data_IF_415108790474
#
_entry.id   IF_415108790474
#
_cell.length_a   1.000
_cell.length_b   1.000
_cell.length_c   1.000
_cell.angle_alpha   90.00
_cell.angle_beta   90.00
_cell.angle_gamma   90.00
#
_symmetry.space_group_name_H-M   'P 1'
#
loop_
_entity.id
_entity.type
_entity.pdbx_description
1 polymer ?
#
# COMPACT_ATOMS: atom_id res chain seq x y z
N UNK A 1 -9.98 3.19 -15.72
CA UNK A 1 -9.67 2.91 -14.90
C UNK A 1 -9.60 3.31 -13.23
N UNK A 2 -10.19 4.74 -13.19
CA UNK A 2 -11.12 5.53 -11.62
C UNK A 2 -11.93 4.09 -11.33
N UNK A 3 -13.18 3.99 -12.32
CA UNK A 3 -13.77 3.07 -12.00
C UNK A 3 -13.77 1.64 -10.61
N UNK A 4 -12.45 1.31 -11.61
CA UNK A 4 -11.84 -0.39 -10.95
C UNK A 4 -11.01 -0.04 -9.64
N UNK A 5 -10.26 1.13 -9.71
CA UNK A 5 -9.61 1.49 -8.43
C UNK A 5 -11.37 1.54 -7.19
N UNK A 6 -11.97 2.28 -7.65
CA UNK A 6 -13.12 2.63 -6.68
C UNK A 6 -13.70 1.01 -6.25
N UNK A 7 -14.09 0.45 -7.63
CA UNK A 7 -14.72 -0.84 -7.29
C UNK A 7 -14.00 -1.96 -6.13
N UNK A 8 -12.46 -2.21 -6.51
CA UNK A 8 -11.38 -2.72 -5.83
C UNK A 8 -11.58 -2.18 -4.32
N UNK A 9 -11.57 -1.18 -4.18
CA UNK A 9 -11.35 -0.63 -2.64
C UNK A 9 -12.70 -0.90 -1.78
N UNK A 10 -13.78 -0.67 -3.06
CA UNK A 10 -15.27 -0.80 -2.03
C UNK A 10 -15.61 -2.24 -1.73
N UNK A 11 -15.24 -3.28 -2.80
CA UNK A 11 -15.20 -4.57 -2.44
C UNK A 11 -14.50 -5.31 -1.41
N UNK A 12 -13.51 -4.86 -1.34
CA UNK A 12 -12.62 -5.15 -0.77
C UNK A 12 -12.89 -4.89 1.17
N UNK A 13 -13.90 -4.32 1.36
CA UNK A 13 -14.30 -3.57 2.21
C UNK A 13 -14.94 -4.35 2.91
N UNK A 14 -16.34 -5.13 2.19
CA UNK A 14 -17.37 -5.92 3.38
C UNK A 14 -16.62 -7.16 3.22
N UNK A 15 -15.50 -7.64 2.26
CA UNK A 15 -14.82 -8.75 3.33
C UNK A 15 -13.67 -8.68 4.03
N UNK A 16 -13.30 -7.57 4.41
CA UNK A 16 -12.76 -6.75 5.72
C UNK A 16 -13.59 -7.28 6.96
N UNK A 17 -15.00 -6.72 6.65
CA UNK A 17 -15.91 -6.37 7.80
C UNK A 17 -16.10 -7.95 8.22
N UNK A 18 -16.44 -8.60 7.09
CA UNK A 18 -17.29 -10.63 7.33
C UNK A 18 -16.04 -10.68 8.01
N UNK A 19 -14.88 -10.26 7.84
CA UNK A 19 -13.25 -11.38 8.32
C UNK A 19 -13.44 -11.19 9.95
N UNK A 20 -13.66 -9.68 10.26
CA UNK A 20 -13.78 -9.28 11.83
C UNK A 20 -14.50 -9.81 12.37
N UNK A 21 -16.09 -9.85 11.97
CA UNK A 21 -17.35 -10.36 12.82
C UNK A 21 -17.23 -11.64 12.87
N UNK A 22 -15.99 -13.11 11.74
CA UNK A 22 -16.17 -14.48 12.19
C UNK A 22 -14.58 -14.03 13.41
N UNK A 23 -13.88 -13.42 13.19
CA UNK A 23 -12.28 -13.11 14.46
C UNK A 23 -12.81 -12.38 15.70
N UNK A 24 -13.89 -12.08 16.23
CA UNK A 24 -14.22 -11.21 16.83
C UNK A 24 -12.99 -10.27 17.93
N UNK A 25 -13.02 -9.45 17.19
CA UNK A 25 -11.66 -8.33 17.39
C UNK A 25 -12.77 -7.25 17.12
N UNK A 26 -13.10 -6.46 18.01
CA UNK A 26 -13.63 -5.03 18.82
C UNK A 26 -13.02 -3.78 17.84
N UNK A 27 -12.77 -3.97 16.98
CA UNK A 27 -12.12 -3.02 16.35
C UNK A 27 -13.51 -2.10 15.95
N UNK A 28 -13.53 -0.76 15.72
CA UNK A 28 -14.45 0.28 15.71
C UNK A 28 -14.60 -0.03 13.81
N UNK A 29 -16.21 0.21 13.61
CA UNK A 29 -16.18 -0.28 12.20
C UNK A 29 -15.35 0.70 11.32
N UNK A 30 -14.78 0.46 10.18
CA UNK A 30 -13.86 1.63 9.26
C UNK A 30 -15.45 2.72 9.03
N UNK A 31 -14.73 3.80 9.06
CA UNK A 31 -16.17 4.94 8.15
C UNK A 31 -16.53 4.51 7.11
N UNK A 32 -17.68 4.72 6.48
CA UNK A 32 -17.96 4.88 4.93
C UNK A 32 -17.59 5.01 4.42
N UNK A 33 -16.51 4.64 2.55
CA UNK A 33 -16.05 5.38 1.94
C UNK A 33 -14.22 5.21 1.96
N UNK A 34 -13.81 4.68 3.07
CA UNK A 34 -12.42 3.61 3.11
C UNK A 34 -12.21 3.04 1.98
N UNK A 35 -11.41 3.49 0.98
CA UNK A 35 -10.18 3.06 -0.24
C UNK A 35 -9.45 2.14 0.29
N UNK A 36 -9.18 0.82 0.56
CA UNK A 36 -7.83 0.76 0.66
C UNK A 36 -6.55 0.58 -0.30
N UNK A 37 -5.74 1.00 -0.15
CA UNK A 37 -4.56 1.41 -0.82
C UNK A 37 -4.47 -0.38 -2.00
N UNK A 38 -4.24 -1.79 -1.59
CA UNK A 38 -4.73 -2.27 -2.13
C UNK A 38 -5.63 -3.07 -2.71
N UNK A 39 -6.98 -2.44 -2.58
CA UNK A 39 -7.90 -2.74 -3.49
C UNK A 39 -7.75 -1.96 -4.14
N UNK A 40 -7.68 -0.48 -4.05
CA UNK A 40 -7.46 0.31 -5.39
C UNK A 40 -6.41 -0.01 -6.51
N UNK A 41 -5.35 -0.32 -6.27
CA UNK A 41 -4.45 -0.95 -7.12
C UNK A 41 -4.74 -2.73 -7.64
N UNK A 42 -5.26 -3.40 -6.80
CA UNK A 42 -5.81 -4.52 -7.39
C UNK A 42 -6.59 -4.63 -8.50
N UNK A 43 -7.83 -3.01 -8.02
CA UNK A 43 -9.16 -3.21 -9.13
C UNK A 43 -8.76 -2.45 -10.08
N UNK A 44 -7.84 -1.41 -10.30
CA UNK A 44 -7.18 -0.86 -11.21
C UNK A 44 -6.48 -1.41 -12.33
N UNK A 45 -5.22 -2.54 -11.45
CA UNK A 45 -4.89 -3.56 -12.25
C UNK A 45 -5.64 -4.82 -12.78
N UNK A 46 -6.50 -5.22 -12.57
CA UNK A 46 -8.28 -6.20 -13.08
C UNK A 46 -8.15 -5.50 -13.84
N UNK A 47 -9.24 -4.36 -13.82
CA UNK A 47 -9.50 -3.70 -14.95
C UNK A 47 -8.95 -3.32 -15.99
N UNK A 48 -7.62 -2.61 -15.95
CA UNK A 48 -6.30 -2.86 -17.26
C UNK A 48 -6.59 -4.13 -18.02
N UNK A 49 -6.23 -5.10 -16.98
CA UNK A 49 -5.84 -6.76 -17.62
C UNK A 49 -7.47 -6.94 -18.45
N UNK A 50 -8.69 -6.52 -17.78
CA UNK A 50 -9.68 -7.28 -18.71
C UNK A 50 -10.47 -6.41 -19.75
N UNK A 51 -9.97 -5.22 -19.45
CA UNK A 51 -10.25 -4.26 -20.84
C UNK A 51 -9.27 -4.81 -21.93
N UNK A 52 -8.04 -5.14 -21.89
CA UNK A 52 -7.34 -5.22 -22.72
C UNK A 52 -7.14 -6.00 -23.52
N UNK A 53 -7.61 -7.33 -22.79
CA UNK A 53 -7.73 -8.95 -23.34
C UNK A 53 -6.54 -9.82 -23.69
N UNK A 54 -6.33 -9.87 -25.01
CA UNK A 54 -4.86 -10.69 -24.76
C UNK A 54 -3.81 -9.62 -24.86
N UNK A 55 -3.81 -8.44 -24.98
CA UNK A 55 -2.68 -7.66 -24.88
C UNK A 55 -2.55 -7.35 -23.12
N UNK A 56 -3.08 -8.24 -22.62
CA UNK A 56 -3.28 -7.85 -20.63
C UNK A 56 -2.03 -7.56 -20.41
N UNK A 57 -0.97 -7.92 -20.26
CA UNK A 57 0.11 -8.43 -19.75
C UNK A 57 1.29 -7.34 -20.71
N UNK A 58 1.24 -6.48 -21.67
CA UNK A 58 1.27 -5.30 -22.32
C UNK A 58 1.49 -4.16 -21.76
N UNK A 59 -0.86 -3.85 -21.62
CA UNK A 59 -1.44 -2.94 -20.62
C UNK A 59 -0.86 -2.90 -19.47
N UNK A 60 -0.78 -4.14 -18.34
CA UNK A 60 -0.23 -4.17 -17.23
C UNK A 60 1.35 -3.80 -16.62
N UNK A 61 2.17 -3.81 -17.67
CA UNK A 61 3.34 -3.30 -17.72
C UNK A 61 3.51 -1.69 -18.33
N UNK A 62 2.38 -1.20 -18.95
CA UNK A 62 1.86 -0.02 -19.04
C UNK A 62 1.27 0.77 -17.84
N UNK A 63 0.77 -0.20 -17.10
CA UNK A 63 0.35 0.98 -16.17
C UNK A 63 1.44 0.69 -14.72
N UNK A 64 2.34 -0.19 -14.85
CA UNK A 64 3.37 -0.66 -14.00
C UNK A 64 3.28 1.14 -13.18
N UNK A 65 4.05 1.98 -13.84
CA UNK A 65 4.20 3.46 -13.41
C UNK A 65 3.08 4.20 -13.24
N UNK A 66 2.66 4.55 -13.69
CA UNK A 66 1.15 4.66 -12.82
C UNK A 66 0.74 4.23 -11.82
N UNK A 67 0.61 2.86 -10.95
CA UNK A 67 0.77 2.37 -10.41
C UNK A 67 1.41 2.91 -9.32
N UNK A 68 3.30 3.20 -9.39
CA UNK A 68 3.48 3.96 -8.75
C UNK A 68 3.49 5.50 -8.23
N UNK A 69 2.59 6.61 -9.30
CA UNK A 69 1.97 7.36 -9.20
C UNK A 69 1.03 7.83 -8.09
N UNK A 70 -0.22 6.63 -8.30
CA UNK A 70 -0.92 6.34 -7.56
C UNK A 70 -0.52 6.03 -6.12
N UNK A 71 0.20 5.21 -5.90
CA UNK A 71 0.82 5.34 -4.17
C UNK A 71 1.17 6.45 -3.90
N UNK A 72 2.11 6.81 -4.75
CA UNK A 72 2.78 8.44 -3.91
C UNK A 72 2.03 9.71 -4.00
N UNK A 73 1.23 9.82 -4.34
CA UNK A 73 0.08 11.02 -4.85
C UNK A 73 -0.85 10.56 -3.32
N UNK A 74 -1.68 9.51 -3.09
CA UNK A 74 -2.10 8.84 -2.02
C UNK A 74 -1.03 9.27 -0.71
N UNK A 75 -0.30 8.66 -0.71
CA UNK A 75 0.83 9.04 0.51
C UNK A 75 0.94 10.56 1.06
N UNK A 76 1.42 11.51 -0.18
CA UNK A 76 1.19 12.83 -0.05
C UNK A 76 -0.08 13.14 1.07
N UNK A 77 -1.15 12.75 0.74
CA UNK A 77 -2.20 12.98 1.46
C UNK A 77 -1.85 13.00 2.94
N UNK A 78 -1.81 11.67 3.29
CA UNK A 78 -1.53 10.88 4.30
C UNK A 78 0.16 12.07 4.91
N UNK A 79 0.59 11.86 4.42
CA UNK A 79 1.51 13.12 5.22
C UNK A 79 1.34 14.07 5.86
N UNK A 80 0.38 14.96 4.65
CA UNK A 80 -0.11 15.95 5.03
C UNK A 80 -1.07 16.32 5.98
N UNK A 81 -1.65 15.15 6.55
CA UNK A 81 -2.99 15.30 7.52
C UNK A 81 -2.25 14.03 8.52
N UNK A 82 -0.75 13.87 8.75
CA UNK A 82 -0.33 13.44 10.06
C UNK A 82 -1.59 11.99 10.48
N UNK A 83 -1.85 11.35 9.21
CA UNK A 83 -2.09 10.05 9.13
C UNK A 83 -1.14 9.01 8.62
N UNK A 84 -1.45 7.50 9.18
CA UNK A 84 -0.21 6.53 8.86
C UNK A 84 1.22 6.86 9.24
N UNK A 85 1.18 7.59 10.53
CA UNK A 85 2.85 7.81 11.40
C UNK A 85 3.16 6.20 11.86
N UNK A 86 4.55 6.85 12.10
CA UNK A 86 5.24 5.52 12.52
C UNK A 86 5.66 5.39 14.33
N UNK A 87 6.27 5.06 14.60
CA UNK A 87 6.14 5.06 16.29
C UNK A 87 7.53 6.55 16.65
N UNK A 88 7.18 7.09 17.53
CA UNK A 88 8.08 8.12 18.49
C UNK A 88 9.28 7.86 17.85
N UNK A 89 10.10 8.61 17.43
CA UNK A 89 11.36 9.31 17.10
C UNK A 89 12.26 10.14 17.57
N UNK A 90 13.27 10.12 18.33
CA UNK A 90 14.08 11.35 18.87
C UNK A 90 15.45 11.77 17.60
N UNK A 91 14.75 10.82 16.82
CA UNK A 91 16.04 10.80 15.41
C UNK A 91 15.53 12.62 14.64
N UNK A 92 16.19 12.51 13.50
CA UNK A 92 16.17 14.06 12.86
C UNK A 92 15.45 14.09 11.86
N UNK A 93 14.94 12.75 11.33
CA UNK A 93 14.21 12.35 10.50
C UNK A 93 12.30 12.25 11.28
N UNK A 94 12.34 13.07 12.19
CA UNK A 94 10.86 12.88 13.05
C UNK A 94 10.22 14.14 12.97
N UNK A 95 8.85 13.84 12.08
CA UNK A 95 8.10 15.00 11.75
C UNK A 95 7.42 15.24 13.45
N UNK A 96 7.29 16.24 13.65
CA UNK A 96 5.81 16.57 15.01
C UNK A 96 4.86 16.98 14.18
N UNK A 97 3.58 16.44 14.10
CA UNK A 97 2.45 16.77 13.89
C UNK A 97 1.54 17.68 14.40
N UNK A 98 1.05 18.95 14.31
CA UNK A 98 -0.01 19.82 14.76
C UNK A 98 -0.76 19.45 15.71
N UNK A 99 -1.63 19.90 16.49
CA UNK A 99 -2.78 19.35 17.31
C UNK A 99 -4.02 19.20 16.58
N UNK A 100 -4.70 18.12 16.99
CA UNK A 100 -5.93 17.64 16.29
C UNK A 100 -5.34 16.41 15.45
N UNK A 101 -4.41 16.29 14.67
CA UNK A 101 -4.09 15.56 13.82
C UNK A 101 -4.21 14.27 14.67
N UNK A 102 -4.49 12.95 13.51
CA UNK A 102 -4.64 12.07 13.55
C UNK A 102 -3.22 11.07 14.82
N UNK A 103 -2.11 11.37 14.53
CA UNK A 103 -1.04 11.24 15.04
C UNK A 103 -1.11 12.13 16.75
N UNK A 104 -1.13 12.96 16.72
CA UNK A 104 -1.60 14.04 18.46
C UNK A 104 -2.37 13.02 18.44
N UNK A 105 -4.15 12.84 18.34
CA UNK A 105 -5.05 12.35 18.85
C UNK A 105 -4.65 10.97 19.54
N UNK A 106 -3.99 10.21 18.69
CA UNK A 106 -3.48 9.21 19.36
C UNK A 106 -2.64 8.95 20.53
N UNK A 107 -1.93 9.71 20.46
CA UNK A 107 -0.65 10.00 21.11
C UNK A 107 -1.02 10.92 22.55
N UNK A 108 -2.45 11.99 22.66
CA UNK A 108 -3.16 12.24 23.61
C UNK A 108 -3.95 10.77 23.88
N UNK A 109 -4.28 9.93 23.48
CA UNK A 109 -5.19 8.77 23.74
C UNK A 109 -4.19 7.93 24.70
N UNK A 110 -2.88 7.55 24.08
CA UNK A 110 -1.77 6.82 24.94
C UNK A 110 -1.48 7.15 25.92
N UNK A 111 -1.54 8.78 26.28
CA UNK A 111 -0.85 8.92 27.28
C UNK A 111 0.63 9.67 26.97
N UNK A 112 0.79 9.79 25.92
CA UNK A 112 1.89 9.99 25.61
C UNK A 112 2.13 11.21 24.96
N UNK A 113 1.35 12.18 25.19
CA UNK A 113 1.11 13.86 25.31
C UNK A 113 0.43 13.96 25.73
N UNK A 114 0.19 15.71 26.55
CA UNK A 114 -1.14 16.06 27.02
C UNK A 114 -1.76 16.78 26.38
N UNK A 115 -3.24 16.70 26.42
CA UNK A 115 -4.04 17.12 25.41
C UNK A 115 -4.40 18.47 25.26
N UNK A 116 -3.29 19.30 26.11
CA UNK A 116 -3.40 21.09 25.88
C UNK A 116 -1.83 20.98 25.12
N UNK A 117 -1.12 20.23 24.62
CA UNK A 117 -0.21 20.64 23.94
C UNK A 117 -0.30 20.70 22.69
N UNK A 118 0.59 21.98 22.21
CA UNK A 118 0.32 22.07 20.92
C UNK A 118 0.52 21.38 19.59
N UNK A 119 1.74 20.02 19.35
CA UNK A 119 2.15 19.27 19.17
C UNK A 119 2.55 18.01 19.41
N UNK A 120 2.32 16.66 18.67
CA UNK A 120 2.45 15.43 18.80
C UNK A 120 4.45 15.37 18.78
N UNK A 121 4.48 14.18 19.83
CA UNK A 121 5.98 13.90 20.02
C UNK A 121 6.28 13.65 18.67
N UNK A 122 8.06 13.67 18.06
CA UNK A 122 7.83 13.81 16.39
C UNK A 122 7.94 12.02 16.39
N UNK A 123 7.53 11.67 15.35
CA UNK A 123 7.45 10.17 15.15
C UNK A 123 8.16 9.73 13.38
N UNK A 124 8.54 8.51 13.13
CA UNK A 124 8.95 8.02 11.71
C UNK A 124 7.98 8.85 10.51
N UNK A 125 8.25 9.37 9.90
CA UNK A 125 7.53 9.56 8.64
C UNK A 125 7.25 8.82 7.48
N UNK A 126 6.51 7.56 8.55
CA UNK A 126 6.54 6.51 7.49
C UNK A 126 5.52 6.72 5.77
N UNK A 127 4.64 7.89 6.19
CA UNK A 127 3.76 8.46 4.66
C UNK A 127 4.99 8.78 3.87
N UNK A 128 5.94 9.56 4.09
CA UNK A 128 7.31 9.94 3.18
C UNK A 128 8.08 8.97 2.81
N UNK A 129 8.38 7.95 3.53
CA UNK A 129 9.00 6.59 3.39
C UNK A 129 7.83 5.97 1.76
N UNK A 130 6.63 5.94 1.95
CA UNK A 130 5.73 5.37 1.28
C UNK A 130 5.63 5.60 -0.01
N UNK A 131 5.59 7.46 -0.20
CA UNK A 131 5.86 8.62 -1.36
C UNK A 131 7.21 8.00 -1.77
N UNK A 132 8.53 7.83 -1.20
CA UNK A 132 9.84 7.50 -2.16
C UNK A 132 9.55 5.95 -2.33
N UNK A 133 9.00 5.12 -1.50
CA UNK A 133 8.92 4.10 -2.39
C UNK A 133 7.82 3.84 -3.67
N UNK A 134 6.91 4.80 -4.07
CA UNK A 134 6.27 4.84 -5.16
C UNK A 134 6.91 5.38 -5.99
N UNK A 135 7.81 6.59 -5.65
CA UNK A 135 8.59 7.09 -6.42
C UNK A 135 9.46 6.35 -7.54
N UNK A 136 9.92 5.45 -6.29
CA UNK A 136 10.49 3.77 -7.07
C UNK A 136 10.21 3.01 -7.52
N UNK A 137 8.87 2.92 -7.47
CA UNK A 137 7.90 1.93 -8.24
C UNK A 137 7.83 2.83 -9.92
N UNK A 138 7.84 4.33 -9.70
CA UNK A 138 7.38 4.40 -11.13
C UNK A 138 8.81 4.76 -11.77
N UNK A 139 9.68 5.02 -11.08
CA UNK A 139 11.47 5.18 -11.41
C UNK A 139 11.65 3.32 -12.16
N UNK A 140 11.45 2.47 -11.48
CA UNK A 140 11.44 0.96 -11.83
C UNK A 140 10.59 0.62 -13.47
N UNK A 141 9.62 1.49 -12.92
CA UNK A 141 8.10 0.98 -14.32
C UNK A 141 8.70 1.18 -15.58
N UNK A 142 9.38 2.51 -15.63
CA UNK A 142 10.05 3.47 -16.46
C UNK A 142 11.16 3.03 -17.24
N UNK A 143 12.20 2.52 -15.97
CA UNK A 143 13.34 1.95 -16.95
C UNK A 143 13.48 1.19 -17.03
N UNK A 144 12.84 -0.25 -16.91
CA UNK A 144 12.53 -1.63 -17.68
C UNK A 144 12.51 -1.27 -19.32
N UNK A 145 13.40 -1.78 -20.02
CA UNK A 145 13.50 -1.76 -21.63
C UNK A 145 12.15 -2.70 -21.79
N UNK A 146 11.27 -2.06 -22.97
CA UNK A 146 10.66 -2.34 -23.48
C UNK A 146 10.83 -3.99 -24.62
N UNK A 147 12.53 -4.48 -24.39
CA UNK A 147 12.61 -5.27 -24.88
C UNK A 147 12.28 -7.04 -23.59
N UNK A 148 12.06 -6.39 -22.65
CA UNK A 148 11.93 -7.17 -21.56
C UNK A 148 10.55 -7.90 -21.08
N UNK A 149 10.47 -9.47 -21.29
CA UNK A 149 9.43 -9.94 -21.23
C UNK A 149 8.24 -9.71 -20.99
N UNK A 150 6.82 -9.83 -21.69
CA UNK A 150 5.60 -9.12 -21.23
C UNK A 150 5.39 -9.30 -20.11
N UNK A 151 4.65 -8.47 -19.19
CA UNK A 151 4.28 -8.51 -17.57
C UNK A 151 5.73 -8.56 -16.87
N UNK A 152 6.59 -8.04 -17.08
CA UNK A 152 8.32 -7.96 -16.42
C UNK A 152 8.41 -6.69 -15.76
N UNK A 153 7.69 -5.79 -16.10
CA UNK A 153 8.12 -4.73 -15.46
C UNK A 153 6.95 -4.31 -14.30
N UNK A 154 5.39 -4.54 -14.38
CA UNK A 154 4.68 -4.72 -13.77
C UNK A 154 4.86 -6.00 -12.32
N UNK A 155 5.44 -7.22 -12.90
CA UNK A 155 5.89 -7.92 -11.69
C UNK A 155 7.01 -7.46 -10.96
N UNK A 156 7.93 -6.61 -11.49
CA UNK A 156 8.98 -5.91 -10.91
C UNK A 156 8.59 -5.18 -9.94
N UNK A 157 7.35 -3.98 -10.26
CA UNK A 157 7.18 -2.82 -9.40
C UNK A 157 6.04 -3.62 -8.16
N UNK A 158 5.50 -4.40 -8.75
CA UNK A 158 4.26 -5.49 -7.77
C UNK A 158 5.31 -6.03 -6.40
N UNK A 159 6.42 -6.84 -6.71
CA UNK A 159 7.13 -7.03 -6.36
C UNK A 159 7.95 -5.95 -5.01
N UNK A 160 8.73 -4.95 -5.91
CA UNK A 160 9.14 -3.55 -5.14
C UNK A 160 7.99 -3.36 -3.93
N UNK A 161 6.70 -2.93 -4.48
CA UNK A 161 5.70 -3.00 -3.38
C UNK A 161 5.35 -3.49 -2.60
N UNK A 162 5.03 -4.84 -2.57
CA UNK A 162 4.74 -5.92 -1.49
C UNK A 162 6.10 -6.27 -0.51
N UNK A 163 7.26 -6.05 -1.03
CA UNK A 163 8.73 -6.42 -0.09
C UNK A 163 8.57 -4.84 0.77
N UNK A 164 8.84 -3.66 -0.08
CA UNK A 164 8.44 -2.50 0.84
C UNK A 164 7.27 -2.32 1.41
N UNK A 165 6.16 -2.86 1.13
CA UNK A 165 5.00 -2.08 1.91
C UNK A 165 5.21 -3.23 3.34
N UNK A 166 5.64 -4.50 3.19
CA UNK A 166 6.15 -5.20 4.37
C UNK A 166 6.75 -4.86 5.42
N UNK A 167 8.08 -4.32 4.98
CA UNK A 167 9.09 -3.38 5.77
C UNK A 167 8.26 -2.15 6.27
N UNK A 168 7.84 -1.63 5.80
CA UNK A 168 7.42 -0.17 6.29
C UNK A 168 6.26 -0.39 7.09
N UNK A 169 5.53 -1.33 7.27
CA UNK A 169 4.85 -1.90 7.69
C UNK A 169 5.13 -2.40 9.33
N UNK A 170 5.93 -2.33 9.66
CA UNK A 170 7.35 -2.88 10.61
C UNK A 170 7.54 -1.33 11.36
N UNK A 171 7.42 -0.25 10.75
CA UNK A 171 7.54 0.91 11.25
C UNK A 171 6.24 1.65 12.26
N UNK A 172 5.37 1.37 11.36
CA UNK A 172 4.09 1.63 11.65
C UNK A 172 3.55 1.48 12.96
N UNK A 173 3.12 2.88 13.98
CA UNK A 173 2.67 2.86 15.03
C UNK A 173 0.94 3.16 15.17
N UNK A 174 0.21 3.47 14.22
CA UNK A 174 -1.42 3.84 14.31
C UNK A 174 -2.18 2.51 14.39
N UNK A 175 -3.12 2.61 15.18
CA UNK A 175 -3.69 1.51 15.16
C UNK A 175 -4.59 0.82 13.82
N UNK A 176 -4.49 -0.55 13.89
CA UNK A 176 -4.75 -1.68 12.95
C UNK A 176 -5.65 -2.86 13.57
N UNK A 177 -6.28 -3.19 12.34
CA UNK A 177 -6.83 -4.84 12.74
C UNK A 177 -5.66 -5.45 12.37
N UNK A 178 -5.13 -6.27 13.39
CA UNK A 178 -4.19 -7.00 13.92
C UNK A 178 -4.55 -8.93 13.46
N UNK A 179 -4.13 -10.05 12.86
CA UNK A 179 -4.69 -11.08 12.96
C UNK A 179 -3.38 -11.66 13.69
N UNK A 180 -3.63 -12.38 14.92
CA UNK A 180 -2.01 -12.36 15.72
C UNK A 180 -1.01 -11.40 15.89
N UNK A 181 -0.05 -11.76 14.93
CA UNK A 181 1.40 -10.94 14.91
C UNK A 181 1.86 -10.11 13.26
N UNK A 182 0.67 -10.58 12.70
CA UNK A 182 0.95 -10.14 11.26
C UNK A 182 -0.45 -8.98 11.23
N UNK A 183 0.05 -8.03 10.30
CA UNK A 183 -1.05 -7.05 10.15
C UNK A 183 -1.65 -7.58 8.73
N UNK A 184 -2.69 -6.94 8.20
CA UNK A 184 -3.40 -7.70 6.86
C UNK A 184 -2.44 -7.02 5.59
N UNK A 185 -2.09 -5.71 5.91
CA UNK A 185 -0.86 -5.58 4.59
C UNK A 185 0.11 -6.44 4.61
N UNK A 186 0.79 -7.01 5.40
CA UNK A 186 1.62 -7.78 5.31
C UNK A 186 1.24 -8.91 4.79
N UNK A 187 0.06 -9.66 5.16
CA UNK A 187 -0.24 -10.94 4.82
C UNK A 187 -0.74 -10.64 3.12
N UNK A 188 -1.45 -9.58 3.05
CA UNK A 188 -1.41 -9.04 1.51
C UNK A 188 -0.18 -9.09 0.48
N UNK A 189 0.91 -8.70 1.23
CA UNK A 189 2.46 -8.55 0.66
C UNK A 189 2.79 -9.65 0.43
N UNK A 190 2.82 -10.73 1.32
CA UNK A 190 3.37 -12.08 1.48
C UNK A 190 2.79 -12.99 0.03
N UNK A 191 0.95 -12.86 0.26
CA UNK A 191 0.31 -13.28 -0.94
C UNK A 191 0.99 -13.02 -2.45
N UNK A 192 1.14 -11.55 -2.30
CA UNK A 192 1.58 -11.13 -3.71
C UNK A 192 3.27 -11.27 -4.12
N UNK A 193 3.54 -11.28 -3.21
CA UNK A 193 5.60 -12.02 -3.37
C UNK A 193 5.05 -13.39 -3.62
N UNK A 194 4.17 -14.57 -2.97
CA UNK A 194 4.28 -16.03 -3.58
C UNK A 194 3.46 -16.32 -5.05
N UNK A 195 2.38 -15.49 -5.06
CA UNK A 195 2.09 -15.08 -6.68
C UNK A 195 2.79 -15.05 -7.47
N UNK A 196 3.68 -13.79 -7.46
CA UNK A 196 4.21 -13.34 -8.78
C UNK A 196 5.93 -14.56 -8.92
N UNK A 197 6.13 -14.66 -7.68
CA UNK A 197 7.26 -16.03 -7.50
C UNK A 197 6.97 -17.19 -8.39
N UNK A 198 5.51 -17.54 -7.96
CA UNK A 198 4.91 -19.26 -8.58
C UNK A 198 4.78 -18.89 -10.08
N UNK A 199 4.35 -17.36 -10.83
CA UNK A 199 4.41 -16.88 -11.95
C UNK A 199 5.51 -17.46 -12.62
N UNK A 200 6.39 -16.50 -11.82
CA UNK A 200 7.59 -16.94 -12.91
C UNK A 200 8.15 -18.27 -12.89
N UNK A 201 7.90 -19.67 -12.24
CA UNK A 201 8.19 -20.32 -12.67
C UNK A 201 7.61 -21.76 -13.05
N UNK A 202 6.21 -21.13 -13.53
CA UNK A 202 5.05 -21.64 -14.52
C UNK A 202 5.22 -21.48 -15.94
N UNK A 203 6.19 -20.15 -15.79
CA UNK A 203 6.77 -20.11 -17.83
C UNK A 203 8.03 -19.95 -17.70
N UNK A 204 9.36 -21.02 -17.28
CA UNK A 204 10.26 -21.11 -17.53
C UNK A 204 11.38 -21.03 -19.05
N UNK A 205 10.16 -21.56 -19.73
CA UNK A 205 10.39 -21.79 -20.96
C UNK A 205 9.74 -21.44 -22.69
N UNK A 206 9.21 -20.62 -22.00
CA UNK A 206 8.37 -19.68 -23.84
C UNK A 206 8.99 -18.57 -24.05
N UNK A 207 9.94 -17.87 -23.29
CA UNK A 207 10.92 -16.49 -23.32
C UNK A 207 11.88 -16.92 -24.30
N UNK A 208 12.48 -17.70 -25.01
CA UNK A 208 13.66 -17.70 -25.63
C UNK A 208 13.33 -18.31 -27.37
N UNK A 209 11.89 -18.50 -27.76
CA UNK A 209 11.87 -18.84 -28.95
C UNK A 209 10.74 -17.88 -29.95
N UNK A 210 10.86 -16.69 -29.19
CA UNK A 210 10.05 -15.86 -30.26
C UNK A 210 11.37 -14.72 -30.63
#
# INVERSE_FOLDING_TARGET
MAAGCALGGAALHPLLRLARTLGGTGVEPFAPGWLTAYGALFGAALAVAWVAGPLRLRALDAFAPAAGVLVAVGRLGCLASGCCFGHPSDGPWGIAYEAGSPAFVHQVKTGLVDAHATHALPVVPVAALEVALGALMVGLGLALPRRTPEGASFRAVALTYAVGRFALELLRADPRPMSGSISLPQAISLVVVAIVLAGGWLHPGEEIAR
#
